data_IF_182626934585
#
_entry.id   IF_182626934585
#
_cell.length_a   1.000
_cell.length_b   1.000
_cell.length_c   1.000
_cell.angle_alpha   90.00
_cell.angle_beta   90.00
_cell.angle_gamma   90.00
#
_symmetry.space_group_name_H-M   'P 1'
#
loop_
_entity.id
_entity.type
_entity.pdbx_description
1 polymer ?
#
# COMPACT_ATOMS: atom_id res chain seq x y z
N UNK A 1 -9.59 -14.23 6.35
CA UNK A 1 -8.29 -14.92 6.05
C UNK A 1 -7.24 -15.32 7.01
N UNK A 2 -6.55 -16.70 6.70
CA UNK A 2 -5.49 -17.41 7.41
C UNK A 2 -4.28 -16.61 6.66
N UNK A 3 -3.20 -16.52 7.84
CA UNK A 3 -1.71 -16.29 6.99
C UNK A 3 -0.88 -17.06 7.49
N UNK A 4 0.14 -17.48 7.00
CA UNK A 4 1.27 -17.81 7.44
C UNK A 4 2.35 -17.55 7.74
N UNK A 5 2.78 -16.93 8.93
CA UNK A 5 3.78 -15.99 9.50
C UNK A 5 5.04 -16.47 10.01
N UNK A 6 5.99 -16.02 9.44
CA UNK A 6 7.44 -16.20 9.71
C UNK A 6 8.15 -15.24 10.69
N UNK A 7 7.57 -15.31 12.51
CA UNK A 7 7.71 -14.55 12.91
C UNK A 7 9.18 -14.74 13.81
N UNK A 8 9.93 -15.59 13.24
CA UNK A 8 11.75 -16.21 13.94
C UNK A 8 12.87 -14.92 13.03
N UNK A 9 12.51 -15.06 11.63
CA UNK A 9 13.50 -14.89 10.51
C UNK A 9 12.87 -13.33 9.67
N UNK A 10 11.22 -13.09 10.09
CA UNK A 10 10.38 -12.14 9.07
C UNK A 10 10.57 -10.61 9.45
N UNK A 11 10.39 -9.63 8.89
CA UNK A 11 10.51 -8.49 9.62
C UNK A 11 9.60 -8.05 10.39
N UNK A 12 10.34 -7.33 11.54
CA UNK A 12 9.60 -6.91 12.64
C UNK A 12 9.27 -8.18 13.39
N UNK A 13 7.44 -8.41 13.53
CA UNK A 13 6.98 -9.50 14.21
C UNK A 13 6.54 -10.89 12.79
N UNK A 14 6.69 -10.39 11.64
CA UNK A 14 6.44 -11.21 10.92
C UNK A 14 5.41 -10.69 10.47
N UNK A 15 4.48 -10.04 10.83
CA UNK A 15 3.18 -8.95 10.35
C UNK A 15 2.78 -8.00 10.74
N UNK A 16 2.02 -7.23 10.12
CA UNK A 16 1.64 -5.95 10.42
C UNK A 16 0.21 -6.09 11.18
N UNK A 17 0.14 -6.15 12.54
CA UNK A 17 -1.67 -5.98 13.39
C UNK A 17 -2.28 -4.73 13.23
N UNK A 18 -0.94 -3.79 13.42
CA UNK A 18 -2.02 -2.50 13.34
C UNK A 18 -2.46 -1.81 11.99
N UNK A 19 -2.10 -2.62 10.90
CA UNK A 19 -2.88 -2.15 9.63
C UNK A 19 -4.42 -3.01 9.40
N UNK A 20 -5.08 -3.49 10.44
CA UNK A 20 -6.04 -4.56 10.17
C UNK A 20 -7.25 -4.09 9.93
N UNK A 21 -7.33 -2.96 10.42
CA UNK A 21 -8.94 -2.40 9.98
C UNK A 21 -8.63 -1.31 8.87
N UNK A 22 -7.68 -1.17 8.15
CA UNK A 22 -7.01 -0.50 6.92
C UNK A 22 -7.14 -1.25 6.00
N UNK A 23 -6.66 -2.56 6.25
CA UNK A 23 -7.22 -3.77 5.26
C UNK A 23 -8.41 -4.07 4.95
N UNK A 24 -9.34 -3.92 6.00
CA UNK A 24 -10.91 -4.23 6.02
C UNK A 24 -11.72 -2.86 5.14
N UNK A 25 -10.90 -1.92 5.20
CA UNK A 25 -11.48 -0.46 4.71
C UNK A 25 -11.08 -0.46 2.91
N UNK A 26 -9.87 -1.25 2.85
CA UNK A 26 -9.57 -1.63 1.34
C UNK A 26 -10.58 -2.22 1.26
N UNK A 27 -10.99 -3.52 1.65
CA UNK A 27 -11.43 -4.60 1.05
C UNK A 27 -12.90 -4.28 0.76
N UNK A 28 -13.66 -3.69 1.14
CA UNK A 28 -15.23 -2.53 1.05
C UNK A 28 -15.39 -2.01 -0.09
N UNK A 29 -13.58 -1.01 -0.57
CA UNK A 29 -14.13 -1.07 -1.97
C UNK A 29 -13.27 -1.26 -2.95
N UNK A 30 -13.50 -2.75 -2.61
CA UNK A 30 -12.41 -3.29 -3.83
C UNK A 30 -13.65 -4.34 -4.77
N UNK A 31 -14.25 -4.13 -4.03
CA UNK A 31 -15.67 -4.95 -5.37
C UNK A 31 -15.39 -4.75 -6.51
N UNK A 32 -15.64 -5.54 -8.06
CA UNK A 32 -15.54 -5.22 -9.18
C UNK A 32 -14.34 -4.35 -9.43
N UNK A 33 -13.44 -4.12 -8.57
CA UNK A 33 -12.37 -3.38 -9.07
C UNK A 33 -10.58 -4.51 -9.76
N UNK A 34 -9.95 -3.73 -10.17
CA UNK A 34 -8.59 -4.43 -10.85
C UNK A 34 -7.74 -3.18 -9.78
N UNK A 35 -7.24 -4.29 -8.69
CA UNK A 35 -6.23 -3.65 -7.71
C UNK A 35 -4.79 -3.90 -8.08
N UNK A 36 -4.25 -2.43 -7.62
CA UNK A 36 -2.70 -2.68 -7.67
C UNK A 36 -2.32 -2.53 -6.05
N UNK A 37 -1.74 -3.92 -5.50
CA UNK A 37 -0.95 -3.27 -4.08
C UNK A 37 0.30 -3.55 -4.00
N UNK A 38 1.06 -2.36 -3.83
CA UNK A 38 2.37 -1.98 -3.68
C UNK A 38 2.31 -2.48 -1.93
N UNK A 39 4.25 -3.12 -2.48
CA UNK A 39 4.61 -3.26 -1.03
C UNK A 39 4.01 -3.93 -0.65
N UNK A 40 3.21 -5.10 -0.73
CA UNK A 40 2.48 -6.44 -0.22
C UNK A 40 2.70 -6.85 0.69
N UNK A 41 4.37 -7.53 0.82
CA UNK A 41 5.00 -7.84 1.81
C UNK A 41 4.82 -9.01 1.72
N UNK A 42 3.65 -9.87 2.49
CA UNK A 42 2.67 -11.68 3.28
C UNK A 42 1.68 -11.60 2.06
N UNK A 43 1.05 -10.05 1.55
CA UNK A 43 0.13 -10.09 0.22
C UNK A 43 -1.62 -9.76 1.63
N UNK A 44 -0.98 -9.20 2.32
CA UNK A 44 -1.69 -9.01 3.33
C UNK A 44 -2.98 -7.78 3.01
N UNK A 45 -2.89 -6.70 2.19
CA UNK A 45 -3.30 -5.96 1.84
C UNK A 45 -4.70 -6.40 -0.07
N UNK A 46 -3.57 -7.10 -0.70
CA UNK A 46 -3.96 -7.81 -2.07
C UNK A 46 -5.21 -8.99 -1.26
N UNK A 47 -5.08 -9.57 -0.40
CA UNK A 47 -5.84 -10.42 0.27
C UNK A 47 -7.00 -10.24 0.63
N UNK A 48 -7.26 -9.15 1.32
CA UNK A 48 -8.07 -8.49 1.51
C UNK A 48 -8.94 -7.63 0.59
N UNK A 49 -8.26 -7.77 -0.67
CA UNK A 49 -8.86 -6.94 -1.43
C UNK A 49 -9.79 -7.59 -2.01
N UNK A 50 -9.08 -9.32 -2.42
CA UNK A 50 -9.42 -10.27 -3.04
C UNK A 50 -10.52 -10.88 -2.69
N UNK A 51 -10.67 -10.73 -1.62
CA UNK A 51 -11.62 -11.32 -0.42
C UNK A 51 -12.90 -10.23 -0.17
N UNK A 52 -12.91 -8.92 -0.76
CA UNK A 52 -13.23 -7.60 -0.82
C UNK A 52 -14.23 -7.98 -1.97
N UNK A 53 -13.75 -8.34 -2.95
CA UNK A 53 -14.67 -9.22 -4.16
C UNK A 53 -13.53 -8.59 -5.42
N UNK A 54 -12.60 -7.64 -5.11
CA UNK A 54 -11.31 -7.58 -6.33
C UNK A 54 -11.61 -8.20 -7.22
N UNK A 55 -12.26 -7.95 -8.90
CA UNK A 55 -11.82 -8.78 -10.29
C UNK A 55 -10.54 -9.13 -10.38
N UNK A 56 -9.57 -8.61 -9.65
CA UNK A 56 -8.34 -8.93 -10.45
C UNK A 56 -7.07 -7.65 -9.36
N UNK A 57 -5.75 -9.09 -8.42
CA UNK A 57 -4.95 -7.97 -7.70
C UNK A 57 -3.96 -8.48 -8.54
N UNK A 58 -3.01 -7.70 -8.46
CA UNK A 58 -1.33 -7.25 -8.96
C UNK A 58 -0.99 -6.69 -7.46
N UNK A 59 0.00 -8.12 -6.76
CA UNK A 59 0.16 -7.62 -5.49
C UNK A 59 1.91 -8.22 -6.11
N UNK A 60 2.98 -6.73 -5.36
CA UNK A 60 3.74 -6.01 -5.77
C UNK A 60 5.16 -6.26 -4.58
N UNK A 61 5.68 -6.91 -4.58
CA UNK A 61 7.07 -6.77 -3.49
C UNK A 61 8.60 -6.81 -4.33
N UNK A 62 9.11 -5.69 -3.75
CA UNK A 62 10.68 -6.71 -3.80
C UNK A 62 11.30 -7.69 -3.34
N UNK A 63 10.74 -8.07 -2.34
CA UNK A 63 11.02 -9.78 -1.87
C UNK A 63 10.63 -11.06 -2.12
N UNK A 64 11.70 -11.10 -2.90
CA UNK A 64 11.23 -12.70 -3.70
C UNK A 64 10.32 -13.76 -2.60
N UNK A 65 10.88 -13.70 -1.54
CA UNK A 65 10.80 -14.38 0.01
C UNK A 65 9.48 -13.70 0.57
N UNK A 66 9.09 -12.82 0.60
CA UNK A 66 8.00 -12.01 0.77
C UNK A 66 6.85 -12.31 0.48
N UNK A 67 6.95 -12.88 -1.63
CA UNK A 67 5.84 -13.03 -2.34
C UNK A 67 5.61 -14.40 -2.33
N UNK A 68 7.17 -15.63 -2.26
CA UNK A 68 6.55 -16.59 -1.96
C UNK A 68 6.14 -17.12 -0.92
N UNK A 69 5.75 -16.34 0.01
CA UNK A 69 4.85 -16.50 1.01
C UNK A 69 3.58 -16.15 0.56
N UNK A 70 3.46 -14.80 0.29
CA UNK A 70 2.50 -14.20 -0.35
C UNK A 70 1.79 -15.09 -0.91
N UNK A 71 2.09 -15.78 -1.61
CA UNK A 71 1.72 -17.05 -3.01
C UNK A 71 0.90 -17.80 -1.71
N UNK A 72 1.60 -18.64 -1.21
CA UNK A 72 0.91 -19.30 -0.43
C UNK A 72 -0.40 -19.42 0.52
N UNK A 73 -0.15 -17.64 1.29
CA UNK A 73 -1.68 -17.69 1.80
C UNK A 73 -2.17 -16.95 0.80
N UNK A 74 -2.52 -17.03 -0.65
CA UNK A 74 -3.17 -16.38 -1.20
C UNK A 74 -4.13 -18.04 -1.52
N UNK A 75 -3.01 -19.43 -1.53
CA UNK A 75 -3.47 -20.85 -2.18
C UNK A 75 -4.09 -21.13 -0.85
N UNK A 76 -3.77 -21.02 0.31
CA UNK A 76 -4.48 -21.18 1.43
C UNK A 76 -5.60 -20.76 2.07
N UNK A 77 -6.04 -19.36 1.41
CA UNK A 77 -7.48 -18.98 1.63
C UNK A 77 -8.18 -19.41 0.37
N UNK A 78 -7.95 -20.02 -1.00
CA UNK A 78 -8.65 -20.01 -2.46
C UNK A 78 -8.73 -18.57 -2.98
N UNK A 79 -7.87 -18.09 -3.04
CA UNK A 79 -7.94 -16.59 -3.26
C UNK A 79 -6.69 -16.56 -4.95
N UNK A 80 -5.69 -17.33 -5.00
CA UNK A 80 -4.70 -17.74 -6.03
C UNK A 80 -5.52 -17.26 -7.27
N UNK A 81 -6.65 -17.78 -7.46
CA UNK A 81 -7.21 -17.28 -9.00
C UNK A 81 -7.30 -16.03 -9.12
N UNK A 82 -7.40 -14.84 -8.01
CA UNK A 82 -7.71 -13.93 -7.93
C UNK A 82 -6.22 -12.74 -7.81
N UNK A 83 -5.61 -13.18 -7.23
CA UNK A 83 -4.21 -12.36 -6.86
C UNK A 83 -2.93 -12.86 -7.86
N UNK A 84 -2.41 -12.07 -8.70
CA UNK A 84 -1.03 -12.39 -8.75
C UNK A 84 -0.07 -11.59 -8.69
N UNK A 85 0.99 -12.15 -8.39
CA UNK A 85 1.92 -11.66 -7.37
C UNK A 85 3.14 -11.54 -8.66
N UNK A 86 4.31 -10.12 -7.70
CA UNK A 86 5.16 -10.07 -8.79
C UNK A 86 6.50 -9.53 -8.05
N UNK A 87 7.60 -10.13 -8.42
CA UNK A 87 8.72 -9.85 -7.20
C UNK A 87 9.62 -8.61 -8.01
N UNK A 88 8.80 -7.38 -8.24
CA UNK A 88 9.70 -6.00 -8.28
C UNK A 88 9.63 -4.86 -7.50
N UNK A 89 10.44 -4.42 -7.73
CA UNK A 89 10.86 -2.68 -7.12
C UNK A 89 9.65 -1.52 -7.99
N UNK A 90 8.62 -1.33 -6.79
CA UNK A 90 7.95 -0.30 -7.36
C UNK A 90 7.97 0.89 -7.33
N UNK A 91 8.97 1.87 -7.41
CA UNK A 91 10.03 2.83 -8.12
C UNK A 91 9.75 3.06 -9.37
N UNK A 92 10.54 1.51 -9.71
CA UNK A 92 11.22 0.90 -11.34
C UNK A 92 9.81 0.61 -11.99
N UNK A 93 8.69 0.06 -11.18
CA UNK A 93 7.77 -0.52 -11.85
C UNK A 93 6.19 0.51 -12.48
N UNK A 94 6.30 1.11 -11.35
CA UNK A 94 5.03 2.22 -11.81
C UNK A 94 5.24 2.52 -13.01
N UNK A 95 6.33 3.83 -13.35
CA UNK A 95 6.46 4.27 -14.41
C UNK A 95 6.26 3.25 -15.67
N UNK A 96 6.28 1.73 -15.62
CA UNK A 96 6.15 1.06 -16.32
C UNK A 96 4.82 0.48 -17.12
N UNK A 97 3.92 0.41 -16.10
CA UNK A 97 2.56 0.22 -15.77
C UNK A 97 1.38 0.75 -17.21
N UNK A 98 2.01 1.80 -17.06
CA UNK A 98 1.31 2.80 -18.69
C UNK A 98 1.65 2.21 -19.89
N UNK A 99 2.77 1.84 -20.07
CA UNK A 99 3.38 1.68 -21.59
C UNK A 99 3.63 0.22 -21.35
N UNK A 100 4.05 0.13 -23.07
CA UNK A 100 4.64 -0.89 -23.64
C UNK A 100 3.59 -2.03 -23.27
N UNK A 101 4.13 -3.20 -23.47
CA UNK A 101 3.94 -4.78 -22.80
C UNK A 101 3.12 -4.66 -21.61
N UNK A 102 3.78 -3.85 -20.47
CA UNK A 102 3.01 -4.06 -19.43
C UNK A 102 1.73 -3.47 -19.30
N UNK A 103 1.60 -2.32 -19.89
CA UNK A 103 -0.03 -2.34 -19.97
C UNK A 103 -0.87 -3.13 -20.70
N UNK A 104 -0.10 -3.59 -22.12
CA UNK A 104 -0.89 -5.31 -22.66
C UNK A 104 -1.12 -6.16 -21.77
N UNK A 105 -0.04 -6.56 -20.15
CA UNK A 105 -0.23 -8.06 -19.57
C UNK A 105 -1.26 -7.92 -18.73
N UNK A 106 -1.05 -6.60 -17.79
CA UNK A 106 -1.65 -6.00 -16.14
C UNK A 106 -3.03 -5.57 -17.18
N UNK A 107 -3.20 -4.16 -17.41
CA UNK A 107 -4.69 -3.60 -18.43
C UNK A 107 -4.47 -2.45 -17.26
N UNK A 108 -5.36 -1.44 -17.18
CA UNK A 108 -5.58 -0.51 -16.21
C UNK A 108 -5.93 -0.92 -14.85
N UNK A 109 -5.36 -0.28 -13.84
CA UNK A 109 -6.16 -0.22 -12.13
C UNK A 109 -6.75 0.88 -11.80
N UNK A 110 -7.94 -0.06 -10.85
CA UNK A 110 -9.57 1.26 -10.35
C UNK A 110 -9.19 1.48 -9.28
N UNK A 111 -8.14 0.87 -8.87
CA UNK A 111 -7.10 1.26 -6.98
C UNK A 111 -6.42 0.81 -7.38
N UNK A 112 -5.52 1.59 -6.38
CA UNK A 112 -3.79 1.38 -6.12
C UNK A 112 -4.07 1.65 -4.90
N UNK A 113 -2.83 0.50 -4.02
CA UNK A 113 -2.71 0.69 -2.67
C UNK A 113 -1.08 0.85 -2.55
N UNK A 114 -0.72 2.00 -1.82
CA UNK A 114 0.64 2.19 -1.34
C UNK A 114 1.37 2.07 0.30
N UNK A 115 1.40 0.35 0.84
CA UNK A 115 1.93 0.19 2.02
C UNK A 115 3.63 0.84 2.24
N UNK A 116 4.13 1.78 1.92
CA UNK A 116 5.84 1.42 1.71
C UNK A 116 6.41 1.54 3.01
N UNK A 117 7.26 0.65 3.73
CA UNK A 117 8.49 0.88 4.77
C UNK A 117 8.81 2.48 4.77
N UNK A 118 8.88 2.49 6.23
CA UNK A 118 9.30 3.58 6.51
C UNK A 118 10.45 4.35 5.78
N UNK A 119 10.03 5.50 5.24
CA UNK A 119 10.98 6.19 4.05
C UNK A 119 12.32 6.99 4.90
N UNK A 120 12.08 7.16 6.49
CA UNK A 120 12.88 7.73 7.45
C UNK A 120 12.04 7.64 8.76
N UNK A 121 13.70 7.23 9.17
CA UNK A 121 14.14 6.83 10.52
C UNK A 121 14.36 8.23 11.99
N UNK A 122 14.93 8.89 11.00
CA UNK A 122 15.32 10.28 11.82
C UNK A 122 14.97 11.78 10.67
N UNK A 123 14.84 12.77 12.22
CA UNK A 123 14.87 14.02 11.02
C UNK A 123 15.31 14.04 10.05
N UNK A 124 16.74 13.94 10.30
CA UNK A 124 17.29 14.22 8.97
C UNK A 124 17.30 13.96 7.61
N UNK A 125 16.50 12.89 7.30
CA UNK A 125 16.18 12.11 6.50
C UNK A 125 14.54 12.40 6.02
N UNK A 126 13.67 13.36 6.69
CA UNK A 126 12.63 13.79 6.44
C UNK A 126 12.25 14.04 4.85
N UNK A 127 13.04 15.08 4.50
CA UNK A 127 13.27 15.26 3.13
C UNK A 127 13.69 14.87 1.96
N UNK A 128 14.14 13.62 2.17
CA UNK A 128 14.84 12.65 1.10
C UNK A 128 13.20 11.69 1.16
N UNK A 129 12.77 11.45 2.18
CA UNK A 129 11.78 10.47 2.37
C UNK A 129 10.30 10.66 1.97
N UNK A 130 9.89 12.58 1.74
CA UNK A 130 9.13 13.65 1.26
C UNK A 130 9.39 12.89 -0.21
N UNK A 131 10.75 13.18 -0.69
CA UNK A 131 10.47 13.06 -2.12
C UNK A 131 10.17 11.70 -2.66
N UNK A 132 10.67 10.51 -1.80
CA UNK A 132 10.47 9.34 -1.92
C UNK A 132 8.72 8.79 -1.87
N UNK A 133 8.23 9.29 -0.93
CA UNK A 133 6.60 8.89 -1.14
C UNK A 133 5.79 9.99 -1.96
N UNK A 134 6.34 11.17 -2.43
CA UNK A 134 5.60 11.99 -3.34
C UNK A 134 5.63 10.95 -4.85
N UNK A 135 6.85 10.66 -5.21
CA UNK A 135 7.18 10.09 -6.71
C UNK A 135 6.54 8.74 -6.65
N UNK A 136 6.30 8.02 -5.54
CA UNK A 136 5.34 6.58 -6.03
C UNK A 136 3.88 7.02 -5.76
N UNK A 137 3.90 8.32 -5.16
CA UNK A 137 2.32 9.09 -5.00
C UNK A 137 1.65 9.53 -6.15
N UNK A 138 2.55 10.51 -6.83
CA UNK A 138 2.48 10.88 -8.08
C UNK A 138 2.34 9.92 -9.11
N UNK A 139 3.42 8.75 -9.39
CA UNK A 139 2.84 7.84 -10.41
C UNK A 139 1.58 7.01 -10.30
N UNK A 140 1.46 6.59 -9.08
CA UNK A 140 -0.06 6.05 -9.10
C UNK A 140 -1.45 6.84 -9.16
N UNK A 141 -1.06 8.32 -8.58
CA UNK A 141 -2.08 9.21 -9.44
C UNK A 141 -2.28 9.12 -10.88
N UNK A 142 -1.29 9.22 -11.38
CA UNK A 142 -0.79 9.29 -13.32
C UNK A 142 -1.69 8.11 -13.49
N UNK A 143 -1.31 6.65 -12.90
CA UNK A 143 -1.94 5.52 -13.52
C UNK A 143 -3.46 5.13 -12.90
N UNK A 144 -4.15 5.60 -12.40
CA UNK A 144 -5.57 5.74 -12.09
C UNK A 144 -6.24 6.48 -13.08
N UNK A 145 -7.36 5.74 -13.03
CA UNK A 145 -8.46 6.82 -14.09
C UNK A 145 -9.54 7.38 -13.09
N UNK A 146 -9.69 8.82 -13.95
CA UNK A 146 -10.99 9.44 -13.51
C UNK A 146 -12.11 8.29 -12.41
N UNK A 147 -11.87 9.10 -11.34
CA UNK A 147 -12.98 8.08 -10.18
C UNK A 147 -12.24 6.87 -9.43
N UNK A 148 -10.80 6.79 -10.37
CA UNK A 148 -10.18 5.56 -9.31
C UNK A 148 -9.80 5.90 -8.10
N UNK A 149 -9.34 5.10 -7.13
CA UNK A 149 -8.96 5.00 -6.17
C UNK A 149 -7.69 5.05 -5.75
N UNK A 150 -7.14 5.55 -4.32
CA UNK A 150 -5.97 5.32 -3.94
C UNK A 150 -6.04 5.36 -2.58
N UNK A 151 -5.29 3.64 -2.06
CA UNK A 151 -5.05 4.00 -0.75
C UNK A 151 -3.94 4.40 -0.09
N UNK A 152 -3.12 5.17 0.49
CA UNK A 152 -1.81 5.43 0.56
C UNK A 152 -1.33 5.73 2.03
N UNK A 153 0.13 5.25 2.64
CA UNK A 153 -0.12 5.21 4.11
C UNK A 153 1.34 5.73 4.05
N UNK A 154 1.83 6.19 5.27
CA UNK A 154 2.69 6.60 5.92
C UNK A 154 3.48 5.44 7.81
N UNK A 155 3.84 4.46 7.70
CA UNK A 155 4.54 3.80 9.33
C UNK A 155 5.46 4.79 9.89
N UNK A 156 6.35 5.71 9.11
CA UNK A 156 6.88 6.87 9.75
C UNK A 156 6.51 7.95 10.91
N UNK A 157 6.59 7.88 12.00
CA UNK A 157 6.81 9.04 13.33
C UNK A 157 7.23 10.35 12.84
N UNK A 158 8.39 10.57 11.66
CA UNK A 158 9.35 11.41 11.20
C UNK A 158 8.30 12.22 10.27
N UNK A 159 7.71 11.22 9.81
CA UNK A 159 6.75 11.83 8.48
C UNK A 159 5.23 12.10 9.32
N UNK A 160 5.04 13.34 9.74
CA UNK A 160 3.94 13.99 10.81
C UNK A 160 2.82 13.99 9.22
N UNK A 161 1.24 13.67 9.89
CA UNK A 161 0.11 14.00 9.19
C UNK A 161 0.53 15.11 7.97
N UNK A 162 0.47 16.46 8.89
CA UNK A 162 0.66 17.38 8.03
C UNK A 162 1.82 17.55 6.78
N UNK A 163 3.10 17.18 6.86
CA UNK A 163 4.07 16.82 5.61
C UNK A 163 3.61 15.85 4.88
N UNK A 164 2.94 15.04 5.81
CA UNK A 164 2.05 13.70 4.66
C UNK A 164 0.82 14.25 3.73
N UNK A 165 0.26 14.82 4.38
CA UNK A 165 -0.52 15.48 3.27
C UNK A 165 -0.54 16.73 2.73
N UNK A 166 0.34 17.62 3.13
CA UNK A 166 1.43 18.31 2.08
C UNK A 166 1.78 17.62 0.86
N UNK A 167 2.67 16.48 1.14
CA UNK A 167 3.27 15.86 0.38
C UNK A 167 2.30 15.12 -0.87
N UNK A 168 0.78 15.11 -0.34
CA UNK A 168 0.14 14.35 -1.31
C UNK A 168 -0.69 15.75 -2.06
N UNK A 169 -0.98 16.57 -1.53
CA UNK A 169 -1.10 17.93 -2.62
C UNK A 169 -0.35 17.79 -3.28
N UNK A 170 1.18 18.24 -3.23
CA UNK A 170 2.04 18.92 -4.15
C UNK A 170 2.19 17.26 -5.29
N UNK A 171 1.77 16.11 -4.56
CA UNK A 171 2.05 14.92 -5.64
C UNK A 171 0.56 14.90 -6.86
N UNK A 172 -0.69 15.40 -6.13
CA UNK A 172 -1.78 15.64 -6.93
C UNK A 172 -1.78 16.87 -7.83
N UNK A 173 -1.17 18.09 -7.68
CA UNK A 173 -1.04 19.05 -8.20
C UNK A 173 0.59 18.77 -9.54
N UNK A 174 0.98 17.99 -9.01
CA UNK A 174 2.08 17.88 -10.59
C UNK A 174 1.11 16.55 -11.13
N UNK A 175 0.77 15.98 -10.61
CA UNK A 175 0.17 14.56 -10.96
C UNK A 175 -1.37 15.08 -12.49
N UNK A 176 -1.90 16.51 -12.25
CA UNK A 176 -2.70 17.46 -12.75
C UNK A 176 -3.87 16.91 -12.35
N UNK A 177 -4.16 16.24 -11.18
CA UNK A 177 -5.48 15.51 -10.24
C UNK A 177 -6.08 16.21 -9.46
N UNK A 178 -7.58 16.22 -8.94
CA UNK A 178 -7.94 16.72 -7.82
C UNK A 178 -8.36 15.64 -7.17
N UNK A 179 -7.48 15.18 -6.27
CA UNK A 179 -8.34 14.00 -5.09
C UNK A 179 -9.74 14.51 -4.25
N UNK A 180 -10.64 13.75 -3.32
CA UNK A 180 -11.45 13.92 -2.45
C UNK A 180 -10.65 12.65 -1.71
N UNK A 181 -10.30 13.48 -0.62
CA UNK A 181 -10.33 12.43 1.00
C UNK A 181 -11.93 11.84 1.14
N UNK A 182 -11.95 10.66 1.32
CA UNK A 182 -13.33 9.63 1.89
C UNK A 182 -12.84 9.12 3.19
N UNK A 183 -11.49 8.81 3.65
CA UNK A 183 -11.35 8.49 4.43
C UNK A 183 -9.87 8.63 5.34
N UNK A 184 -10.14 8.92 6.46
CA UNK A 184 -8.02 9.25 6.94
C UNK A 184 -8.72 8.01 8.35
N UNK A 185 -7.46 7.45 8.57
CA UNK A 185 -7.14 6.60 9.72
C UNK A 185 -6.09 6.48 10.22
N UNK A 186 -5.76 5.53 11.53
CA UNK A 186 -4.24 5.20 11.70
C UNK A 186 -4.53 4.02 12.26
N UNK A 187 -3.07 3.47 13.01
CA UNK A 187 -3.04 2.18 13.43
C UNK A 187 -4.42 1.45 14.06
N UNK A 188 -4.46 0.40 14.58
CA UNK A 188 -5.47 -0.32 15.21
C UNK A 188 -5.73 0.20 16.25
N UNK A 189 -6.67 -0.79 17.39
CA UNK A 189 -6.79 0.17 18.54
C UNK A 189 -5.84 -0.83 19.76
N UNK A 190 -5.45 -2.14 19.29
CA UNK A 190 -4.38 -3.00 19.54
C UNK A 190 -3.14 -2.05 19.96
N UNK A 191 -2.43 -0.83 18.99
CA UNK A 191 -1.27 -0.38 18.55
C UNK A 191 -1.94 0.96 19.72
N UNK A 192 -2.16 1.51 20.70
CA UNK A 192 -3.02 2.59 21.52
C UNK A 192 -1.71 3.78 21.03
N UNK A 193 -2.67 4.88 20.86
CA UNK A 193 -1.83 5.92 20.61
C UNK A 193 -1.82 6.53 22.20
N UNK A 194 -0.53 6.63 22.94
CA UNK A 194 -0.11 7.32 24.37
C UNK A 194 0.28 9.15 24.20
N UNK A 195 -0.88 9.86 24.53
CA UNK A 195 -1.11 11.07 24.76
C UNK A 195 0.88 11.61 25.36
N UNK A 196 1.05 11.04 26.16
CA UNK A 196 2.21 11.63 26.69
C UNK A 196 3.53 10.80 25.97
N UNK A 197 3.27 10.45 24.75
CA UNK A 197 4.75 9.46 23.55
C UNK A 197 4.21 9.56 22.67
N UNK A 198 4.55 10.71 21.74
CA UNK A 198 4.31 11.48 20.34
C UNK A 198 4.36 10.08 19.27
N UNK A 199 5.69 9.52 19.44
CA UNK A 199 6.30 8.09 19.06
C UNK A 199 5.05 7.04 18.32
N UNK A 200 4.32 7.02 19.48
CA UNK A 200 3.42 6.02 19.25
C UNK A 200 2.23 6.07 17.99
N UNK A 201 2.10 7.62 17.80
CA UNK A 201 0.80 8.29 16.23
C UNK A 201 2.03 8.27 15.35
N UNK A 202 2.06 6.84 14.64
CA UNK A 202 3.61 7.20 13.70
C UNK A 202 2.28 6.83 12.26
N UNK A 203 1.36 5.81 11.96
CA UNK A 203 0.53 5.41 11.26
C UNK A 203 -0.42 6.29 10.86
N UNK A 204 -0.20 7.06 9.46
CA UNK A 204 -1.35 7.62 8.52
C UNK A 204 -1.89 6.99 7.53
N UNK A 205 -2.84 6.83 6.96
CA UNK A 205 -3.44 6.10 6.30
C UNK A 205 -5.19 6.87 5.53
N UNK A 206 -4.54 6.95 4.32
CA UNK A 206 -5.75 8.22 3.55
C UNK A 206 -6.06 7.05 2.32
#
# INVERSE_FOLDING_TARGET
ISYDVDYINGQKTGFFLDQKYNRLAVAKLSRGKRVLDCFTHTGSFGLNAAKGGAEYVLSVDISESAVEMAQKNAKANGLDGTVEYLAANVFDLLPKLSEGEMINRYGKFDFIILDPPAFTKSRQTVESAMRGYKEINLRAMRLLPRGGYLATCSCSHFMTEQLFVKMLHQAAADAGVSLRQIEARQQSPDHPILWNVEETNYLKFY
#
